data_IF_931991012890
#
_entry.id   IF_931991012890
#
_cell.length_a   1.000
_cell.length_b   1.000
_cell.length_c   1.000
_cell.angle_alpha   90.00
_cell.angle_beta   90.00
_cell.angle_gamma   90.00
#
_symmetry.space_group_name_H-M   'P 1'
#
loop_
_entity.id
_entity.type
_entity.pdbx_description
1 polymer ?
#
# COMPACT_ATOMS: atom_id res chain seq x y z
N UNK A 1 95.64 -52.72 38.80
CA UNK A 1 94.38 -52.23 37.57
C UNK A 1 93.61 -53.16 37.55
N UNK A 2 92.80 -53.57 38.07
CA UNK A 2 91.82 -54.43 38.31
C UNK A 2 90.11 -53.54 38.32
N UNK A 3 89.51 -53.70 37.76
CA UNK A 3 88.33 -52.69 37.59
C UNK A 3 86.95 -53.55 38.19
N UNK A 4 86.21 -52.63 39.28
CA UNK A 4 84.74 -52.58 39.66
C UNK A 4 84.07 -52.98 38.50
N UNK A 5 83.33 -54.20 39.02
CA UNK A 5 80.93 -53.85 38.41
C UNK A 5 81.04 -54.74 39.83
N UNK A 6 79.79 -54.27 40.78
CA UNK A 6 78.86 -54.77 41.14
C UNK A 6 77.45 -54.15 40.64
N UNK A 7 76.56 -55.34 40.41
CA UNK A 7 75.59 -54.75 39.61
C UNK A 7 74.33 -54.34 40.81
N UNK A 8 73.50 -53.49 40.53
CA UNK A 8 72.36 -52.87 41.48
C UNK A 8 71.52 -53.19 41.03
N UNK A 9 70.09 -53.93 41.49
CA UNK A 9 69.08 -53.86 40.48
C UNK A 9 68.26 -52.92 40.79
N UNK A 10 67.69 -52.21 39.77
CA UNK A 10 66.74 -50.83 39.53
C UNK A 10 65.63 -51.22 39.84
N UNK A 11 65.00 -51.09 40.80
CA UNK A 11 63.18 -51.41 41.08
C UNK A 11 62.75 -49.83 39.96
N UNK A 12 61.96 -51.02 38.49
CA UNK A 12 60.79 -50.28 37.98
C UNK A 12 59.87 -49.92 38.32
N UNK A 13 59.97 -48.14 39.18
CA UNK A 13 58.23 -48.08 39.52
C UNK A 13 57.79 -47.84 38.22
N UNK A 14 56.35 -48.44 37.72
CA UNK A 14 55.20 -48.62 37.13
C UNK A 14 54.72 -47.04 37.14
N UNK A 15 55.20 -46.07 36.93
CA UNK A 15 54.54 -44.69 36.85
C UNK A 15 53.20 -44.82 35.85
N UNK A 16 52.15 -45.46 36.24
CA UNK A 16 50.77 -45.24 35.34
C UNK A 16 51.31 -43.53 34.52
N UNK A 17 51.32 -43.22 33.92
CA UNK A 17 50.86 -42.15 33.21
C UNK A 17 49.95 -42.10 32.42
N UNK A 18 48.87 -41.36 33.10
CA UNK A 18 47.13 -41.09 32.59
C UNK A 18 47.48 -39.66 31.58
N UNK A 19 47.73 -40.16 30.44
CA UNK A 19 47.71 -39.47 29.72
C UNK A 19 46.54 -38.89 29.21
N UNK A 20 45.77 -37.88 29.90
CA UNK A 20 44.77 -37.29 29.43
C UNK A 20 45.18 -37.02 28.04
N UNK A 21 44.47 -37.68 27.30
CA UNK A 21 44.24 -37.92 25.70
C UNK A 21 42.99 -36.40 25.45
N UNK A 22 43.22 -34.76 25.20
CA UNK A 22 42.05 -34.17 24.46
C UNK A 22 42.03 -34.79 23.79
N UNK A 23 40.64 -34.92 24.07
CA UNK A 23 39.75 -35.99 22.72
C UNK A 23 38.91 -34.77 21.82
N UNK A 24 39.56 -34.41 20.89
CA UNK A 24 39.16 -33.33 19.96
C UNK A 24 37.84 -33.88 19.20
N UNK A 25 36.75 -32.93 19.91
CA UNK A 25 35.19 -32.96 19.21
C UNK A 25 35.32 -32.96 17.66
N UNK A 26 34.89 -33.88 17.18
CA UNK A 26 34.09 -34.29 15.85
C UNK A 26 33.64 -33.25 15.02
N UNK A 27 33.49 -32.84 14.01
CA UNK A 27 32.22 -31.85 13.44
C UNK A 27 31.03 -32.15 12.85
N UNK A 28 30.22 -31.88 12.96
CA UNK A 28 28.82 -32.19 12.62
C UNK A 28 28.69 -31.77 10.76
N UNK A 29 28.34 -32.75 10.64
CA UNK A 29 28.17 -32.62 8.90
C UNK A 29 27.07 -31.89 8.54
N UNK A 30 26.92 -31.31 7.23
CA UNK A 30 25.47 -30.81 6.54
C UNK A 30 25.22 -29.54 7.12
N UNK A 31 26.26 -28.65 8.59
CA UNK A 31 25.54 -27.98 9.39
C UNK A 31 25.40 -26.62 8.64
N UNK A 32 24.15 -26.03 8.83
CA UNK A 32 23.36 -24.83 8.35
C UNK A 32 22.40 -24.02 9.57
N UNK A 33 22.24 -23.20 9.21
CA UNK A 33 20.81 -22.53 9.54
C UNK A 33 20.41 -21.05 8.77
N UNK A 34 19.03 -21.20 8.67
CA UNK A 34 18.16 -20.71 7.83
C UNK A 34 17.45 -19.71 8.62
N UNK A 35 16.98 -18.62 8.34
CA UNK A 35 16.86 -17.51 8.92
C UNK A 35 15.79 -17.17 7.88
N UNK A 36 14.12 -16.98 8.74
CA UNK A 36 13.22 -16.21 7.83
C UNK A 36 13.29 -14.79 7.35
N UNK A 37 14.07 -13.82 7.98
CA UNK A 37 14.04 -12.29 7.30
C UNK A 37 15.85 -11.89 7.48
N UNK A 38 16.68 -12.07 6.17
CA UNK A 38 17.96 -11.55 6.51
C UNK A 38 18.02 -9.65 7.15
N UNK A 39 16.88 -9.19 7.20
CA UNK A 39 16.77 -8.12 7.56
C UNK A 39 17.37 -7.71 8.38
N UNK A 40 18.25 -6.85 9.18
CA UNK A 40 19.05 -6.22 10.40
C UNK A 40 17.83 -4.77 11.18
N UNK A 41 17.97 -5.10 12.56
CA UNK A 41 17.11 -4.30 13.30
C UNK A 41 17.79 -2.62 13.40
N UNK A 42 16.47 -1.70 13.29
CA UNK A 42 17.22 -0.40 12.85
C UNK A 42 17.11 0.05 14.95
N UNK A 43 18.28 0.77 15.06
CA UNK A 43 18.27 1.56 16.54
C UNK A 43 19.24 2.62 16.64
N UNK A 44 18.86 4.25 16.75
CA UNK A 44 19.62 5.00 16.73
C UNK A 44 18.93 6.09 17.81
N UNK A 45 19.69 6.57 18.61
CA UNK A 45 19.29 8.10 19.59
C UNK A 45 18.68 9.30 18.68
N UNK A 46 17.43 9.67 19.15
CA UNK A 46 17.60 10.75 19.04
C UNK A 46 18.35 12.07 19.58
N UNK A 47 18.66 12.92 18.45
CA UNK A 47 19.46 14.06 18.43
C UNK A 47 18.96 14.97 18.55
N UNK A 48 17.85 15.56 19.19
CA UNK A 48 16.96 16.36 19.53
C UNK A 48 15.56 16.04 20.24
N UNK A 49 14.81 17.01 21.27
CA UNK A 49 14.33 16.73 21.77
C UNK A 49 12.73 16.42 21.02
N UNK A 50 11.73 15.60 20.79
CA UNK A 50 10.47 15.56 20.57
C UNK A 50 9.16 15.80 21.08
N UNK A 51 8.63 16.42 20.16
CA UNK A 51 7.29 17.63 21.23
C UNK A 51 6.00 16.17 20.95
N UNK A 52 5.19 16.80 21.80
CA UNK A 52 3.82 15.63 21.15
C UNK A 52 3.66 16.75 20.15
N UNK A 53 3.02 15.79 19.22
CA UNK A 53 2.37 16.47 18.13
C UNK A 53 3.28 16.28 16.80
N UNK A 54 4.41 16.07 16.97
CA UNK A 54 5.47 15.89 15.81
C UNK A 54 5.35 14.78 15.05
N UNK A 55 5.57 15.26 13.87
CA UNK A 55 5.37 14.17 12.42
C UNK A 55 6.79 13.82 12.44
N UNK A 56 7.82 14.22 12.70
CA UNK A 56 9.08 14.18 12.17
C UNK A 56 10.16 14.11 13.30
N UNK A 57 11.27 12.81 13.76
CA UNK A 57 12.47 13.34 14.47
C UNK A 57 13.68 13.54 13.80
N UNK A 58 14.35 13.55 13.89
CA UNK A 58 15.68 13.97 14.03
C UNK A 58 16.76 12.75 14.80
N UNK A 59 16.99 12.11 14.05
CA UNK A 59 18.17 11.26 14.54
C UNK A 59 19.61 11.54 14.35
N UNK A 60 20.55 10.41 15.30
CA UNK A 60 21.89 10.45 14.68
C UNK A 60 22.00 9.74 13.77
N UNK A 61 22.84 9.41 12.59
CA UNK A 61 22.99 9.22 11.83
C UNK A 61 23.82 7.61 11.75
N UNK A 62 23.64 6.48 12.18
CA UNK A 62 24.67 5.70 12.66
C UNK A 62 24.80 4.39 12.14
N UNK A 63 24.23 4.77 11.07
CA UNK A 63 23.84 3.70 9.66
C UNK A 63 22.80 2.38 9.53
N UNK A 64 22.10 3.00 10.33
CA UNK A 64 20.23 2.35 10.97
C UNK A 64 19.82 2.43 9.79
N UNK A 65 18.86 1.70 9.09
CA UNK A 65 17.76 2.14 8.10
C UNK A 65 16.33 2.08 8.74
N UNK A 66 15.55 2.80 8.18
CA UNK A 66 13.87 3.03 8.74
C UNK A 66 13.80 2.69 7.53
N UNK A 67 12.49 1.79 7.19
CA UNK A 67 11.77 1.40 5.89
C UNK A 67 10.75 2.26 6.70
N UNK A 68 9.90 2.69 5.26
CA UNK A 68 8.52 2.82 5.03
C UNK A 68 7.72 1.70 5.44
N UNK A 69 6.50 1.63 6.32
CA UNK A 69 5.36 0.84 7.33
C UNK A 69 6.36 -0.01 8.07
N UNK A 70 7.59 0.11 8.87
CA UNK A 70 7.95 0.07 10.07
C UNK A 70 7.43 0.57 11.13
N UNK A 71 7.57 -1.15 12.28
CA UNK A 71 6.54 -0.53 13.61
C UNK A 71 8.03 0.17 14.41
N UNK A 72 8.11 1.11 14.40
CA UNK A 72 8.79 1.80 15.38
C UNK A 72 8.67 1.75 16.78
N UNK A 73 9.48 1.13 17.81
CA UNK A 73 9.48 2.22 19.21
C UNK A 73 10.09 3.42 19.55
N UNK A 74 9.76 4.39 20.49
CA UNK A 74 9.76 5.02 20.58
C UNK A 74 10.68 4.80 22.57
N UNK A 75 11.30 4.76 22.89
CA UNK A 75 12.10 4.41 24.43
C UNK A 75 12.82 5.68 24.78
N UNK A 76 12.43 6.22 26.23
CA UNK A 76 13.35 7.50 26.85
C UNK A 76 12.28 8.31 27.87
N UNK A 77 10.69 8.11 27.26
CA UNK A 77 10.16 8.33 28.39
C UNK A 77 9.34 7.49 28.29
N UNK A 78 7.99 7.87 28.34
CA UNK A 78 6.50 7.01 28.05
C UNK A 78 6.13 5.97 26.43
N UNK A 79 6.93 4.92 26.86
CA UNK A 79 6.85 4.27 25.42
C UNK A 79 5.74 4.37 24.15
N UNK A 80 6.31 4.29 23.49
CA UNK A 80 5.19 4.62 22.20
C UNK A 80 5.49 3.73 21.10
N UNK A 81 4.47 3.08 20.01
CA UNK A 81 4.88 2.50 19.01
C UNK A 81 4.17 3.49 17.50
N UNK A 82 5.15 3.79 16.86
CA UNK A 82 4.42 4.53 15.62
C UNK A 82 4.85 3.80 14.30
N UNK A 83 4.65 3.84 13.41
CA UNK A 83 4.87 3.44 11.62
C UNK A 83 5.87 4.75 11.62
N UNK A 84 6.47 4.14 10.49
CA UNK A 84 7.55 4.96 10.02
C UNK A 84 7.29 5.20 8.50
N UNK A 85 6.68 6.52 7.96
CA UNK A 85 6.64 6.64 6.79
C UNK A 85 7.54 6.42 5.88
N UNK A 86 8.85 7.58 6.07
CA UNK A 86 9.79 7.76 5.41
C UNK A 86 10.96 7.84 6.31
N UNK A 87 12.65 7.90 5.76
CA UNK A 87 13.53 8.56 6.03
C UNK A 87 14.31 9.23 5.47
N UNK A 88 15.30 10.78 5.75
CA UNK A 88 15.83 11.24 4.70
C UNK A 88 17.04 10.61 4.41
N UNK A 89 18.17 11.27 3.69
CA UNK A 89 19.32 10.96 3.09
C UNK A 89 19.83 11.25 4.73
N UNK A 90 21.23 10.58 4.02
CA UNK A 90 22.19 11.11 5.48
C UNK A 90 22.62 12.64 5.23
N UNK A 91 23.19 13.04 6.32
CA UNK A 91 23.36 14.13 7.01
C UNK A 91 22.25 15.44 6.13
N UNK A 92 21.26 15.21 7.17
CA UNK A 92 19.96 15.70 6.78
C UNK A 92 19.28 15.79 8.40
N UNK A 93 19.43 17.03 8.81
CA UNK A 93 19.35 18.35 8.65
C UNK A 93 20.82 18.94 8.29
N UNK A 94 21.43 18.29 8.94
CA UNK A 94 22.76 18.08 9.69
C UNK A 94 24.27 17.56 9.20
N UNK A 95 25.23 17.41 9.56
CA UNK A 95 26.10 16.48 9.49
C UNK A 95 26.08 15.05 10.43
N UNK A 96 25.81 13.88 10.36
CA UNK A 96 26.03 12.86 11.40
C UNK A 96 24.26 12.78 11.59
N UNK A 97 23.38 13.03 10.93
CA UNK A 97 21.60 13.23 11.72
C UNK A 97 21.20 12.79 9.89
N UNK A 98 20.06 12.33 10.27
CA UNK A 98 18.73 11.59 9.71
C UNK A 98 17.31 12.54 10.02
N UNK A 99 16.11 12.64 9.37
CA UNK A 99 15.13 12.80 9.67
C UNK A 99 14.45 11.28 9.84
N UNK A 100 13.81 11.29 10.38
CA UNK A 100 12.41 9.93 10.44
C UNK A 100 11.40 10.62 10.42
N UNK A 101 10.26 10.29 9.04
CA UNK A 101 9.07 10.38 8.75
C UNK A 101 7.68 9.78 9.51
N UNK A 102 6.97 10.59 10.40
CA UNK A 102 5.32 9.47 10.77
C UNK A 102 4.48 9.62 9.83
N UNK A 103 3.18 9.23 9.61
CA UNK A 103 1.82 9.33 8.99
C UNK A 103 1.17 10.12 9.94
N UNK A 104 1.79 9.75 11.34
CA UNK A 104 0.66 10.59 12.63
C UNK A 104 1.82 10.98 13.47
N UNK A 105 1.06 11.98 14.23
CA UNK A 105 1.98 13.12 15.00
C UNK A 105 2.20 11.62 16.50
N UNK A 106 3.13 11.76 16.69
CA UNK A 106 3.46 11.22 18.22
C UNK A 106 2.65 11.70 19.40
N UNK A 107 2.07 10.74 20.24
CA UNK A 107 1.65 11.21 21.20
C UNK A 107 2.20 11.63 22.65
N UNK A 108 3.43 11.31 22.97
CA UNK A 108 4.47 11.56 24.00
C UNK A 108 5.63 12.32 23.55
N UNK A 109 6.21 13.17 24.80
CA UNK A 109 6.91 13.77 24.23
C UNK A 109 8.44 13.13 24.51
N UNK A 110 9.36 13.04 24.01
CA UNK A 110 10.93 12.14 24.24
C UNK A 110 11.95 12.94 24.15
N UNK A 111 12.76 12.75 25.21
CA UNK A 111 14.32 13.74 24.93
C UNK A 111 15.26 13.20 24.57
N UNK A 112 16.35 14.41 24.02
CA UNK A 112 17.37 13.89 23.01
C UNK A 112 18.42 12.41 23.81
N UNK A 113 18.64 11.79 23.23
CA UNK A 113 18.86 10.58 23.67
C UNK A 113 17.66 9.27 23.40
N UNK A 114 16.75 9.34 23.86
CA UNK A 114 15.72 8.35 23.57
C UNK A 114 16.09 7.83 21.98
N UNK A 115 15.67 6.64 22.38
CA UNK A 115 15.85 5.74 21.52
C UNK A 115 15.20 5.50 20.18
N UNK A 116 14.70 5.46 19.32
CA UNK A 116 14.05 5.15 18.34
C UNK A 116 14.42 3.69 17.31
N UNK A 117 13.74 2.91 17.50
CA UNK A 117 14.18 1.25 16.78
C UNK A 117 13.03 0.80 16.25
N UNK A 118 13.74 -0.53 15.69
CA UNK A 118 12.66 -1.05 14.88
C UNK A 118 12.86 -2.57 14.83
N UNK A 119 12.63 -3.27 15.99
CA UNK A 119 12.95 -4.72 16.49
C UNK A 119 12.60 -5.42 15.27
N UNK A 120 13.33 -6.10 14.59
CA UNK A 120 13.40 -7.25 13.59
C UNK A 120 13.47 -8.63 14.25
N UNK A 121 12.72 -9.33 14.43
CA UNK A 121 12.27 -10.76 14.71
C UNK A 121 12.97 -11.68 13.67
N UNK A 122 13.65 -12.45 14.06
CA UNK A 122 13.78 -14.29 13.00
C UNK A 122 13.51 -14.93 13.75
N UNK A 123 13.17 -16.09 12.82
CA UNK A 123 12.83 -17.67 12.72
C UNK A 123 13.89 -18.43 12.18
N UNK A 124 14.94 -18.67 13.41
CA UNK A 124 15.95 -19.54 12.42
C UNK A 124 15.75 -21.14 12.78
N UNK A 125 15.95 -21.95 12.04
CA UNK A 125 16.19 -23.05 11.72
C UNK A 125 17.60 -23.44 11.40
N UNK A 126 17.84 -24.34 12.27
CA UNK A 126 19.38 -24.73 12.11
C UNK A 126 19.42 -26.42 12.40
N UNK A 127 19.81 -27.12 10.93
CA UNK A 127 20.13 -28.45 10.88
C UNK A 127 21.49 -28.94 10.76
N UNK A 128 21.43 -30.15 11.05
CA UNK A 128 22.70 -30.47 10.93
C UNK A 128 22.70 -32.05 11.14
N UNK A 129 23.53 -32.95 10.48
CA UNK A 129 23.52 -34.42 10.73
C UNK A 129 24.91 -34.78 11.99
N UNK A 130 24.28 -35.40 13.09
CA UNK A 130 24.94 -35.88 13.97
C UNK A 130 25.99 -37.02 13.67
N UNK A 131 27.58 -36.59 13.79
CA UNK A 131 28.55 -37.19 13.50
C UNK A 131 28.55 -38.82 13.86
N UNK A 132 28.75 -38.13 15.31
CA UNK A 132 28.99 -39.38 16.48
C UNK A 132 27.75 -39.37 17.36
N UNK A 133 26.81 -40.63 17.75
CA UNK A 133 25.69 -40.88 18.85
C UNK A 133 25.77 -39.54 19.79
N UNK A 134 24.62 -38.82 19.93
CA UNK A 134 24.13 -38.13 20.59
C UNK A 134 23.71 -38.55 22.13
N UNK A 135 24.07 -39.26 23.65
CA UNK A 135 23.45 -40.46 24.26
C UNK A 135 22.38 -39.11 25.29
N UNK A 136 21.50 -40.08 25.73
CA UNK A 136 20.89 -39.69 26.68
C UNK A 136 21.22 -39.33 27.69
N UNK A 137 20.47 -38.13 27.93
CA UNK A 137 21.08 -37.06 28.77
C UNK A 137 22.07 -36.02 28.34
N UNK A 138 22.61 -36.31 27.40
CA UNK A 138 23.50 -35.38 26.36
C UNK A 138 22.91 -33.89 25.90
N UNK A 139 23.42 -33.59 25.59
CA UNK A 139 23.19 -32.13 25.23
C UNK A 139 23.09 -31.37 23.85
N UNK A 140 22.21 -30.37 23.34
CA UNK A 140 22.49 -29.84 21.62
C UNK A 140 22.84 -28.76 22.41
N UNK A 141 23.57 -27.71 22.26
CA UNK A 141 23.77 -26.46 22.76
C UNK A 141 24.34 -25.54 21.27
N UNK A 142 23.08 -24.25 21.14
CA UNK A 142 23.33 -23.56 19.87
C UNK A 142 23.65 -22.09 20.86
N UNK A 143 24.65 -21.68 20.02
CA UNK A 143 25.47 -20.56 20.75
C UNK A 143 25.45 -19.70 19.73
N UNK A 144 24.42 -18.16 20.15
CA UNK A 144 24.41 -17.17 18.99
C UNK A 144 25.86 -15.85 19.83
N UNK A 145 25.97 -15.39 18.81
CA UNK A 145 27.03 -13.96 19.44
C UNK A 145 25.74 -12.90 20.53
N UNK A 146 26.37 -12.90 21.37
CA UNK A 146 24.82 -11.97 22.00
C UNK A 146 25.32 -10.28 22.12
N UNK A 147 24.12 -9.52 21.73
CA UNK A 147 24.49 -8.12 22.02
C UNK A 147 24.32 -8.07 23.43
N UNK A 148 23.84 -6.62 23.87
CA UNK A 148 23.95 -6.11 24.98
C UNK A 148 22.67 -7.05 25.72
N UNK A 149 22.99 -7.56 27.11
CA UNK A 149 22.27 -8.86 27.71
C UNK A 149 21.63 -8.07 28.84
N UNK A 150 21.40 -6.41 29.30
CA UNK A 150 21.20 -5.66 29.92
C UNK A 150 19.65 -5.45 29.67
N UNK A 151 19.37 -5.20 27.97
CA UNK A 151 18.28 -5.30 27.56
C UNK A 151 18.13 -6.55 26.61
N UNK A 152 17.35 -7.18 26.81
CA UNK A 152 17.04 -7.95 25.69
C UNK A 152 15.69 -8.17 24.71
N UNK A 153 15.16 -7.08 25.05
CA UNK A 153 14.08 -6.37 23.93
C UNK A 153 14.01 -5.17 23.25
N UNK A 154 15.85 -5.42 23.15
CA UNK A 154 16.07 -3.75 22.01
C UNK A 154 17.67 -4.74 21.42
N UNK A 155 17.34 -4.03 20.30
CA UNK A 155 18.99 -4.54 18.62
C UNK A 155 19.73 -4.64 19.53
N UNK A 156 20.86 -4.94 19.24
CA UNK A 156 22.25 -4.44 19.39
C UNK A 156 23.49 -4.71 18.46
N UNK A 157 24.24 -4.04 18.51
CA UNK A 157 24.87 -3.94 17.16
C UNK A 157 26.21 -5.29 17.41
N UNK A 158 26.30 -5.84 18.49
CA UNK A 158 27.04 -7.02 18.81
C UNK A 158 26.50 -8.10 18.40
N UNK A 159 25.59 -8.18 18.73
CA UNK A 159 24.87 -9.75 18.85
C UNK A 159 23.19 -9.66 18.39
N UNK A 160 22.78 -10.74 18.76
CA UNK A 160 21.54 -10.88 18.86
C UNK A 160 20.64 -10.81 20.25
N UNK A 161 19.19 -10.57 20.48
CA UNK A 161 18.85 -10.32 21.96
C UNK A 161 17.72 -11.15 21.43
N UNK A 162 17.65 -11.84 22.97
CA UNK A 162 16.44 -12.70 22.96
C UNK A 162 15.20 -13.03 23.17
N UNK A 163 14.75 -11.56 23.51
CA UNK A 163 13.46 -11.03 23.60
C UNK A 163 12.45 -11.42 24.60
N UNK A 164 13.29 -11.93 25.51
CA UNK A 164 12.39 -12.53 27.00
C UNK A 164 12.31 -14.09 26.39
N UNK A 165 12.90 -14.89 25.25
CA UNK A 165 12.66 -16.26 25.15
C UNK A 165 13.06 -16.98 25.92
N UNK A 166 11.82 -17.64 26.60
CA UNK A 166 12.28 -19.02 27.87
C UNK A 166 11.32 -19.69 27.56
N UNK A 167 11.86 -21.06 28.57
CA UNK A 167 11.00 -22.26 28.13
C UNK A 167 10.94 -22.84 26.47
N UNK A 168 10.14 -23.77 26.84
CA UNK A 168 9.64 -24.60 25.48
C UNK A 168 8.80 -23.99 24.65
N UNK A 169 8.40 -23.54 24.52
CA UNK A 169 6.91 -22.82 24.05
C UNK A 169 7.40 -22.58 22.29
N UNK A 170 8.36 -22.18 22.03
CA UNK A 170 8.68 -21.51 21.05
C UNK A 170 10.43 -22.40 20.00
N UNK A 171 10.30 -22.91 20.86
CA UNK A 171 11.42 -24.06 20.34
C UNK A 171 10.97 -25.56 19.99
N UNK A 172 11.45 -26.11 19.23
CA UNK A 172 10.96 -27.54 18.66
C UNK A 172 12.35 -28.21 18.36
N UNK A 173 12.05 -29.36 18.07
CA UNK A 173 13.11 -29.79 17.63
C UNK A 173 12.83 -31.25 16.68
N UNK A 174 13.11 -31.99 15.53
CA UNK A 174 13.32 -32.99 14.91
C UNK A 174 14.58 -33.90 14.70
N UNK A 175 14.02 -34.99 14.81
CA UNK A 175 15.34 -36.21 14.55
C UNK A 175 15.96 -36.41 15.95
N UNK A 176 15.58 -36.21 16.81
CA UNK A 176 14.98 -36.33 18.12
C UNK A 176 14.30 -35.94 19.41
N UNK A 177 14.23 -36.04 20.51
CA UNK A 177 13.37 -35.11 21.78
C UNK A 177 14.53 -34.84 22.77
N UNK A 178 13.71 -33.68 23.27
CA UNK A 178 14.32 -32.78 24.51
C UNK A 178 13.30 -32.85 25.51
N UNK A 179 14.27 -33.55 26.23
CA UNK A 179 13.40 -33.66 27.95
C UNK A 179 12.99 -32.42 28.37
N UNK A 180 13.99 -31.44 28.64
CA UNK A 180 14.08 -29.86 28.42
C UNK A 180 14.52 -29.00 27.78
N UNK A 181 14.10 -27.55 27.35
CA UNK A 181 14.83 -26.68 27.00
C UNK A 181 15.59 -25.34 28.21
N UNK A 182 16.83 -25.31 27.76
CA UNK A 182 17.15 -23.76 28.54
C UNK A 182 17.83 -22.89 27.55
N UNK A 183 17.48 -21.66 27.93
CA UNK A 183 17.95 -20.69 27.35
C UNK A 183 18.63 -19.77 28.08
N UNK A 184 19.94 -19.19 27.57
CA UNK A 184 20.24 -18.43 28.88
C UNK A 184 20.93 -17.11 27.79
N UNK A 185 20.11 -16.73 27.94
CA UNK A 185 20.30 -15.11 26.96
C UNK A 185 21.62 -14.34 27.09
N UNK A 186 22.10 -14.21 28.60
CA UNK A 186 23.24 -13.43 28.68
C UNK A 186 24.33 -14.06 28.29
N UNK A 187 24.25 -15.78 28.06
CA UNK A 187 25.32 -16.54 27.85
C UNK A 187 25.00 -16.99 26.02
N UNK A 188 23.99 -16.58 25.30
CA UNK A 188 23.59 -16.85 24.08
C UNK A 188 23.23 -18.02 23.95
N UNK A 189 22.99 -18.41 24.70
CA UNK A 189 22.51 -20.25 23.96
C UNK A 189 21.46 -20.43 24.97
N UNK A 190 20.91 -21.71 23.18
CA UNK A 190 19.50 -22.64 23.60
C UNK A 190 20.05 -23.65 23.53
N UNK A 191 20.15 -24.24 24.89
CA UNK A 191 20.39 -25.59 25.18
C UNK A 191 18.80 -26.76 25.34
N UNK A 192 19.13 -27.96 23.98
CA UNK A 192 17.88 -29.06 24.11
C UNK A 192 18.62 -29.64 24.88
N UNK A 193 17.87 -30.40 26.38
CA UNK A 193 18.62 -31.29 26.90
C UNK A 193 18.08 -32.83 26.42
N UNK A 194 18.87 -34.13 25.62
CA UNK A 194 18.56 -35.17 25.08
C UNK A 194 17.72 -36.25 26.11
N UNK A 195 16.33 -36.35 25.44
CA UNK A 195 15.62 -37.28 26.29
C UNK A 195 16.21 -38.97 25.61
N UNK A 196 16.21 -39.64 24.70
CA UNK A 196 17.04 -40.29 23.66
C UNK A 196 17.88 -40.64 23.16
N UNK A 197 18.91 -41.21 23.16
CA UNK A 197 19.86 -41.06 22.30
C UNK A 197 19.57 -41.01 20.79
N UNK A 198 20.10 -40.02 20.12
CA UNK A 198 19.93 -39.80 18.71
C UNK A 198 21.56 -40.26 18.01
N UNK A 199 20.98 -41.23 17.22
CA UNK A 199 22.02 -42.06 16.55
C UNK A 199 23.03 -41.29 15.44
N UNK A 200 24.15 -41.64 15.56
CA UNK A 200 25.16 -41.02 14.52
C UNK A 200 24.40 -41.02 12.79
N UNK A 201 24.48 -39.77 12.24
CA UNK A 201 23.98 -39.69 11.15
C UNK A 201 22.61 -39.50 10.93
N UNK A 202 21.51 -38.86 12.18
CA UNK A 202 20.82 -38.66 11.99
C UNK A 202 20.63 -37.02 11.70
N UNK A 203 20.05 -36.66 10.48
CA UNK A 203 19.31 -35.48 10.35
C UNK A 203 19.01 -34.40 11.72
N UNK A 204 19.46 -34.05 12.31
CA UNK A 204 18.59 -32.70 13.37
C UNK A 204 17.97 -31.30 13.28
N UNK A 205 17.00 -31.30 13.50
CA UNK A 205 16.11 -29.18 12.94
C UNK A 205 16.30 -29.57 14.35
N UNK A 206 16.97 -28.18 14.58
CA UNK A 206 16.56 -27.07 16.35
C UNK A 206 15.83 -25.83 15.17
N UNK A 207 14.70 -25.72 15.93
CA UNK A 207 13.61 -24.45 15.36
C UNK A 207 13.79 -23.96 16.30
N UNK A 208 14.48 -22.10 16.38
CA UNK A 208 14.20 -20.79 17.64
C UNK A 208 13.23 -20.07 16.64
N UNK A 209 12.04 -19.74 17.22
CA UNK A 209 11.15 -19.02 16.71
C UNK A 209 9.65 -20.06 16.26
N UNK A 210 9.65 -21.16 16.81
CA UNK A 210 8.81 -22.12 16.14
C UNK A 210 7.22 -21.70 15.66
N UNK A 211 6.40 -21.07 16.54
CA UNK A 211 5.34 -20.41 16.52
C UNK A 211 5.52 -19.05 15.93
N UNK A 212 6.57 -18.45 16.75
CA UNK A 212 6.36 -16.51 16.23
C UNK A 212 7.99 -16.47 16.18
N UNK A 213 8.42 -15.47 15.20
CA UNK A 213 9.84 -15.19 15.17
C UNK A 213 10.34 -14.18 16.59
N UNK A 214 11.35 -15.06 17.04
CA UNK A 214 11.45 -14.10 18.84
C UNK A 214 13.03 -13.69 19.11
N UNK A 215 13.98 -14.23 18.43
CA UNK A 215 15.41 -13.67 17.96
C UNK A 215 15.19 -12.69 17.15
N UNK A 216 15.73 -11.37 17.94
CA UNK A 216 16.11 -9.80 17.54
C UNK A 216 17.30 -10.11 16.82
N UNK A 217 17.24 -9.67 15.37
CA UNK A 217 18.43 -9.89 14.53
C UNK A 217 18.85 -8.45 15.15
N UNK A 218 20.62 -8.64 15.35
CA UNK A 218 21.52 -7.43 15.03
C UNK A 218 21.30 -6.24 14.39
N UNK A 219 21.73 -4.72 15.02
CA UNK A 219 21.45 -3.49 14.42
C UNK A 219 22.70 -3.52 13.01
N UNK A 220 22.31 -3.18 11.97
CA UNK A 220 23.82 -3.29 10.74
C UNK A 220 25.01 -2.58 11.05
N UNK A 221 26.28 -2.75 11.20
CA UNK A 221 26.99 -2.40 11.15
C UNK A 221 28.37 -2.27 10.21
N UNK A 222 28.25 -3.27 9.48
CA UNK A 222 28.88 -2.90 7.60
C UNK A 222 27.76 -1.85 7.10
N UNK A 223 28.45 -1.38 5.85
CA UNK A 223 27.87 -0.62 4.76
C UNK A 223 26.91 -0.96 3.99
N UNK A 224 26.13 0.10 3.78
CA UNK A 224 24.79 -0.54 2.87
C UNK A 224 24.89 -1.82 2.14
N UNK A 225 24.14 -2.27 1.22
CA UNK A 225 24.49 -3.37 0.59
C UNK A 225 25.37 -4.26 0.80
N UNK A 226 25.90 -4.54 1.95
CA UNK A 226 27.11 -5.46 2.62
C UNK A 226 26.90 -5.72 3.73
N UNK A 227 26.56 -7.49 3.22
CA UNK A 227 26.11 -8.24 4.62
C UNK A 227 26.59 -7.93 6.04
N UNK A 228 26.28 -8.28 7.07
CA UNK A 228 26.75 -7.88 8.25
C UNK A 228 27.23 -9.79 8.98
N UNK A 229 27.90 -10.57 9.07
CA UNK A 229 28.33 -11.71 8.81
C UNK A 229 28.21 -12.37 10.51
N UNK A 230 27.44 -13.26 10.75
CA UNK A 230 27.33 -13.68 12.02
C UNK A 230 28.11 -15.28 12.42
N UNK A 231 28.60 -16.07 13.41
CA UNK A 231 29.13 -17.14 13.65
C UNK A 231 28.15 -17.52 14.49
N UNK A 232 27.35 -18.54 14.47
CA UNK A 232 26.61 -19.70 15.61
C UNK A 232 27.41 -20.77 15.45
N UNK A 233 27.10 -21.10 16.56
CA UNK A 233 27.90 -22.52 17.28
C UNK A 233 27.05 -23.48 17.34
N UNK A 234 27.22 -24.67 17.30
CA UNK A 234 26.78 -25.96 17.45
C UNK A 234 27.28 -26.71 18.10
N UNK A 235 27.46 -27.54 19.32
CA UNK A 235 28.04 -28.17 20.21
C UNK A 235 26.90 -29.18 20.66
N UNK A 236 27.26 -30.67 20.09
CA UNK A 236 26.81 -31.61 21.24
C UNK A 236 27.45 -32.36 22.08
N UNK A 237 27.45 -32.70 23.30
CA UNK A 237 27.97 -33.00 24.56
C UNK A 237 27.15 -34.60 25.10
N UNK A 238 28.09 -35.21 26.20
CA UNK A 238 27.93 -35.91 26.63
C UNK A 238 27.19 -35.91 27.75
N UNK A 239 26.83 -36.69 28.87
CA UNK A 239 25.63 -36.63 29.99
C UNK A 239 26.77 -36.08 31.09
N UNK A 240 28.19 -36.19 30.61
CA UNK A 240 29.22 -35.25 31.77
C UNK A 240 29.32 -34.32 31.15
N UNK A 241 28.71 -33.64 30.32
CA UNK A 241 29.26 -32.48 29.89
C UNK A 241 30.43 -32.40 28.72
N UNK A 242 31.24 -33.31 28.21
CA UNK A 242 32.01 -33.61 27.21
C UNK A 242 31.63 -33.08 26.20
N UNK A 243 32.37 -32.06 25.00
CA UNK A 243 31.92 -32.14 23.75
C UNK A 243 32.29 -33.18 23.06
N UNK A 244 31.10 -33.68 22.10
CA UNK A 244 31.19 -34.68 21.24
C UNK A 244 31.50 -34.50 19.96
N UNK A 245 30.63 -33.49 19.40
CA UNK A 245 31.08 -32.31 18.27
C UNK A 245 30.43 -30.98 18.24
N UNK A 246 31.11 -30.62 17.38
CA UNK A 246 30.87 -28.87 17.50
C UNK A 246 31.36 -28.11 15.80
N UNK A 247 30.44 -27.39 15.54
CA UNK A 247 30.52 -26.59 14.11
C UNK A 247 30.08 -25.76 14.39
N UNK A 248 31.19 -24.24 13.37
CA UNK A 248 30.39 -22.97 13.16
C UNK A 248 29.34 -22.88 11.84
N UNK A 249 28.63 -22.15 12.15
CA UNK A 249 27.96 -21.54 10.71
C UNK A 249 27.75 -20.24 10.39
N UNK A 250 27.53 -19.99 9.39
CA UNK A 250 27.71 -18.39 9.25
C UNK A 250 26.42 -17.88 8.39
N UNK A 251 25.86 -17.03 8.92
CA UNK A 251 24.93 -16.47 8.56
C UNK A 251 25.31 -14.68 7.95
N UNK A 252 23.94 -14.60 7.14
CA UNK A 252 24.58 -12.99 6.79
C UNK A 252 23.09 -12.08 6.67
N UNK A 253 23.03 -10.89 7.82
CA UNK A 253 21.93 -9.71 7.50
C UNK A 253 22.43 -8.58 6.55
N UNK A 254 21.69 -8.39 6.06
CA UNK A 254 21.77 -7.25 5.41
C UNK A 254 20.17 -6.21 4.77
N UNK A 255 21.18 -5.07 4.33
CA UNK A 255 19.28 -4.47 4.22
C UNK A 255 18.76 -4.98 3.45
N UNK A 256 17.05 -4.14 3.92
CA UNK A 256 16.40 -4.27 2.76
C UNK A 256 15.91 -3.38 1.63
N UNK A 257 15.61 -4.13 0.40
CA UNK A 257 14.87 -2.92 -0.82
C UNK A 257 14.18 -2.12 -0.33
N UNK A 258 13.71 -1.14 -0.22
CA UNK A 258 12.78 -0.11 -0.24
C UNK A 258 12.07 0.56 -1.80
N UNK A 259 11.51 -0.19 -2.29
CA UNK A 259 10.64 -0.06 -3.34
C UNK A 259 9.21 1.47 -3.38
N UNK A 260 9.37 1.89 -4.41
CA UNK A 260 8.26 3.05 -4.72
C UNK A 260 7.97 3.35 -5.96
N UNK A 261 6.69 3.68 -5.58
CA UNK A 261 5.99 3.66 -7.61
C UNK A 261 5.53 5.25 -6.91
N UNK A 262 5.16 6.12 -8.25
CA UNK A 262 4.57 7.47 -8.25
C UNK A 262 3.23 7.23 -8.88
N UNK A 263 2.12 7.59 -8.87
CA UNK A 263 0.91 7.56 -9.27
C UNK A 263 0.61 9.07 -10.10
N UNK A 264 0.48 9.34 -11.06
CA UNK A 264 0.22 10.47 -11.56
C UNK A 264 -1.81 10.79 -11.69
N UNK A 265 -1.63 12.15 -11.64
CA UNK A 265 -2.99 12.56 -11.76
C UNK A 265 -3.63 11.89 -13.45
N UNK A 266 -4.84 11.42 -13.23
CA UNK A 266 -5.87 10.55 -14.44
C UNK A 266 -6.90 11.38 -14.68
N UNK A 267 -7.48 11.57 -15.60
CA UNK A 267 -8.66 11.61 -15.95
C UNK A 267 -8.79 11.43 -18.00
N UNK A 268 -9.73 10.68 -18.07
CA UNK A 268 -10.54 10.60 -19.38
C UNK A 268 -11.77 10.96 -19.69
N UNK A 269 -12.08 11.61 -20.66
CA UNK A 269 -13.43 11.90 -21.34
C UNK A 269 -13.20 12.05 -22.81
N UNK A 270 -14.88 11.32 -22.81
CA UNK A 270 -14.99 10.62 -24.17
C UNK A 270 -16.61 10.94 -24.26
N UNK A 271 -16.80 11.34 -25.01
CA UNK A 271 -18.33 11.16 -26.26
C UNK A 271 -18.56 10.33 -27.63
N UNK A 272 -19.78 9.93 -27.64
CA UNK A 272 -20.42 9.02 -27.69
C UNK A 272 -21.74 9.29 -28.69
N UNK A 273 -21.91 9.29 -30.00
CA UNK A 273 -22.86 9.45 -30.73
C UNK A 273 -24.28 8.13 -30.44
N UNK A 274 -25.41 8.60 -29.97
CA UNK A 274 -27.00 7.56 -29.74
C UNK A 274 -27.44 7.27 -31.73
N UNK A 275 -28.08 6.31 -31.44
CA UNK A 275 -28.64 5.63 -32.71
C UNK A 275 -30.16 6.56 -32.49
N UNK A 276 -30.58 6.45 -33.77
CA UNK A 276 -31.60 7.06 -33.90
C UNK A 276 -32.88 5.46 -33.32
N UNK A 277 -33.98 6.31 -33.13
CA UNK A 277 -34.76 5.05 -32.30
C UNK A 277 -34.70 4.43 -31.48
N UNK A 278 -33.64 4.56 -30.48
CA UNK A 278 -32.96 4.72 -29.09
C UNK A 278 -33.20 5.19 -28.26
N UNK A 279 -33.57 4.76 -27.37
CA UNK A 279 -33.86 5.61 -25.97
C UNK A 279 -32.49 6.69 -25.46
N UNK A 280 -33.00 7.27 -25.11
CA UNK A 280 -31.72 7.85 -24.36
C UNK A 280 -31.06 7.47 -23.33
N UNK A 281 -31.74 7.07 -22.28
CA UNK A 281 -30.97 6.26 -21.39
C UNK A 281 -30.15 5.22 -22.22
N UNK A 282 -30.16 4.58 -23.48
CA UNK A 282 -29.29 3.71 -24.00
C UNK A 282 -27.63 3.97 -23.47
N UNK A 283 -27.33 2.96 -22.74
CA UNK A 283 -25.97 2.99 -22.45
C UNK A 283 -25.51 4.03 -21.09
N UNK A 284 -26.34 4.38 -20.61
CA UNK A 284 -26.42 4.85 -19.05
C UNK A 284 -27.57 4.68 -18.52
N UNK A 285 -27.91 3.38 -18.45
CA UNK A 285 -29.42 3.07 -17.44
C UNK A 285 -29.76 3.18 -16.11
N UNK A 286 -28.65 3.03 -15.89
CA UNK A 286 -28.16 3.02 -14.36
C UNK A 286 -28.47 4.22 -13.15
N UNK A 287 -27.62 5.47 -14.38
CA UNK A 287 -27.44 6.45 -14.19
C UNK A 287 -28.99 7.49 -14.91
N UNK A 288 -29.30 7.18 -15.90
CA UNK A 288 -30.25 8.09 -16.49
C UNK A 288 -31.67 6.74 -16.62
N UNK A 289 -33.22 7.66 -16.52
CA UNK A 289 -33.88 7.06 -15.81
C UNK A 289 -34.83 7.14 -17.36
N UNK A 290 -34.17 8.68 -18.22
CA UNK A 290 -35.00 8.72 -19.30
C UNK A 290 -35.37 8.18 -20.33
N UNK A 291 -36.11 7.32 -20.78
CA UNK A 291 -36.32 6.49 -21.44
C UNK A 291 -36.96 6.98 -22.95
N UNK A 292 -37.45 8.68 -23.33
CA UNK A 292 -37.62 9.08 -24.19
C UNK A 292 -36.17 8.22 -25.62
N UNK A 293 -37.61 8.25 -26.55
CA UNK A 293 -37.08 7.72 -27.90
C UNK A 293 -36.34 9.01 -29.19
N UNK A 294 -35.20 8.81 -29.44
CA UNK A 294 -34.78 9.70 -30.45
C UNK A 294 -34.87 9.63 -31.57
N UNK A 295 -36.37 10.65 -32.00
CA UNK A 295 -36.97 10.81 -32.75
C UNK A 295 -36.33 11.47 -34.25
N UNK A 296 -35.88 12.15 -35.09
CA UNK A 296 -35.08 12.69 -35.51
C UNK A 296 -34.54 12.25 -36.61
N UNK A 297 -34.84 10.78 -36.81
CA UNK A 297 -34.42 9.78 -38.17
C UNK A 297 -32.98 9.74 -38.42
N UNK A 298 -31.98 10.41 -37.62
CA UNK A 298 -30.77 10.56 -37.93
C UNK A 298 -29.34 9.99 -36.62
N UNK A 299 -28.45 9.04 -36.82
CA UNK A 299 -27.73 8.97 -35.80
C UNK A 299 -26.93 10.28 -35.09
N UNK A 300 -26.66 10.55 -34.15
CA UNK A 300 -25.46 11.59 -33.65
C UNK A 300 -24.46 10.37 -33.85
N UNK A 301 -23.42 12.03 -33.67
CA UNK A 301 -22.06 11.43 -33.29
C UNK A 301 -20.84 11.72 -32.54
N UNK A 302 -19.81 11.50 -32.05
CA UNK A 302 -19.20 12.62 -31.07
C UNK A 302 -18.89 13.87 -31.85
N UNK A 303 -19.55 14.68 -32.71
CA UNK A 303 -19.31 15.56 -33.00
C UNK A 303 -19.98 16.24 -33.61
N UNK A 304 -21.33 15.58 -34.02
CA UNK A 304 -22.05 16.04 -34.36
C UNK A 304 -23.70 15.61 -34.23
N UNK A 305 -24.77 16.56 -33.77
CA UNK A 305 -25.79 15.84 -33.80
C UNK A 305 -27.14 16.63 -34.35
N UNK A 306 -27.90 15.76 -35.26
CA UNK A 306 -28.71 16.06 -36.36
C UNK A 306 -30.34 16.22 -35.43
N UNK A 307 -30.62 17.14 -35.30
CA UNK A 307 -32.34 17.22 -35.29
C UNK A 307 -32.83 17.14 -36.25
N UNK A 308 -32.95 16.91 -37.32
CA UNK A 308 -33.62 16.60 -38.54
C UNK A 308 -34.52 18.36 -39.25
N UNK A 309 -35.81 17.26 -39.69
CA UNK A 309 -36.43 18.55 -40.19
C UNK A 309 -36.97 18.79 -38.75
N UNK A 310 -37.35 20.52 -38.44
CA UNK A 310 -38.16 20.62 -37.49
C UNK A 310 -39.65 21.03 -37.70
N UNK A 311 -40.14 20.88 -37.02
CA UNK A 311 -42.14 20.63 -37.37
C UNK A 311 -42.60 21.52 -36.05
N UNK A 312 -43.77 21.82 -36.59
CA UNK A 312 -44.92 22.88 -35.46
C UNK A 312 -46.08 21.57 -34.44
N UNK A 313 -45.61 20.51 -34.16
CA UNK A 313 -45.87 19.69 -33.97
C UNK A 313 -45.64 18.56 -33.01
N UNK A 314 -44.72 18.84 -32.98
CA UNK A 314 -43.24 17.87 -31.90
C UNK A 314 -41.99 18.35 -31.94
N UNK A 315 -41.65 17.90 -30.54
CA UNK A 315 -40.22 17.95 -30.47
C UNK A 315 -39.52 17.31 -30.67
N UNK A 316 -38.01 17.32 -31.43
CA UNK A 316 -36.98 16.78 -32.31
C UNK A 316 -36.15 16.71 -31.19
N UNK A 317 -35.69 15.28 -30.77
CA UNK A 317 -35.05 14.87 -30.22
C UNK A 317 -33.93 13.82 -30.46
N UNK A 318 -32.93 14.29 -29.85
CA UNK A 318 -31.26 13.66 -30.02
C UNK A 318 -30.36 13.48 -28.98
N UNK A 319 -29.22 12.54 -28.72
CA UNK A 319 -28.74 12.50 -27.57
C UNK A 319 -26.90 12.47 -27.94
N UNK A 320 -25.82 12.45 -26.94
CA UNK A 320 -24.88 11.98 -26.78
C UNK A 320 -24.58 11.63 -25.22
N UNK A 321 -23.84 10.24 -25.49
CA UNK A 321 -23.38 9.77 -24.19
C UNK A 321 -22.17 10.22 -23.86
N UNK A 322 -21.85 10.84 -22.45
CA UNK A 322 -20.47 11.68 -22.48
C UNK A 322 -19.89 10.53 -21.12
N UNK A 323 -18.84 10.12 -21.01
CA UNK A 323 -18.23 9.49 -20.06
C UNK A 323 -16.74 9.93 -19.49
N UNK A 324 -16.88 9.68 -18.40
CA UNK A 324 -15.52 10.35 -17.03
C UNK A 324 -14.86 9.04 -16.44
N UNK A 325 -13.75 9.09 -16.31
CA UNK A 325 -13.16 8.43 -15.64
C UNK A 325 -11.64 8.95 -15.09
N UNK A 326 -11.15 8.92 -13.13
CA UNK A 326 -10.31 9.94 -12.77
C UNK A 326 -10.35 9.06 -11.62
N UNK A 327 -8.67 9.13 -11.02
CA UNK A 327 -8.09 8.62 -10.14
C UNK A 327 -8.25 9.41 -9.09
N UNK A 328 -8.61 11.01 -9.07
CA UNK A 328 -8.81 12.58 -8.56
C UNK A 328 -10.03 11.75 -7.20
N UNK A 329 -9.21 11.95 -6.03
CA UNK A 329 -10.46 11.50 -4.50
C UNK A 329 -11.42 12.32 -4.38
N UNK A 330 -11.56 13.97 -4.97
CA UNK A 330 -12.78 14.99 -4.87
C UNK A 330 -13.18 14.58 -5.81
N UNK A 331 -13.68 13.51 -7.02
CA UNK A 331 -14.05 13.23 -7.79
C UNK A 331 -14.13 14.37 -9.39
N UNK A 332 -15.18 14.90 -10.00
CA UNK A 332 -14.75 15.64 -11.02
C UNK A 332 -16.44 16.27 -11.22
N UNK A 333 -16.15 16.81 -12.30
CA UNK A 333 -17.14 18.33 -12.45
C UNK A 333 -17.02 18.22 -13.89
N UNK A 334 -18.39 18.15 -14.72
CA UNK A 334 -18.66 18.57 -15.97
C UNK A 334 -19.64 19.64 -16.29
N UNK A 335 -18.80 20.52 -17.32
CA UNK A 335 -19.95 21.75 -17.69
C UNK A 335 -20.37 21.50 -19.13
N UNK A 336 -20.96 22.72 -19.60
CA UNK A 336 -20.89 23.04 -20.84
C UNK A 336 -21.59 24.16 -21.30
N UNK A 337 -20.56 24.57 -22.40
CA UNK A 337 -20.80 25.99 -22.82
C UNK A 337 -21.35 25.73 -24.44
N UNK A 338 -21.96 27.44 -24.86
CA UNK A 338 -22.63 27.42 -26.35
C UNK A 338 -21.33 28.16 -27.34
N UNK A 339 -21.72 28.25 -28.43
CA UNK A 339 -21.19 29.54 -29.29
C UNK A 339 -22.35 30.51 -29.44
N UNK A 340 -23.64 30.16 -28.89
CA UNK A 340 -24.84 31.06 -28.77
C UNK A 340 -26.26 30.15 -28.76
N UNK A 341 -26.76 31.04 -29.72
CA UNK A 341 -28.07 30.35 -29.77
C UNK A 341 -28.30 29.43 -30.96
N UNK A 342 -29.22 29.04 -31.00
CA UNK A 342 -29.50 27.99 -32.24
C UNK A 342 -29.99 28.96 -33.47
N UNK A 343 -29.11 29.26 -34.69
CA UNK A 343 -29.17 30.54 -35.03
C UNK A 343 -29.32 29.88 -36.95
N UNK A 344 -30.04 30.28 -38.06
CA UNK A 344 -30.02 30.41 -39.25
C UNK A 344 -29.10 31.40 -39.65
N UNK A 345 -27.21 31.41 -39.86
CA UNK A 345 -26.87 32.58 -40.40
C UNK A 345 -27.12 33.45 -41.39
N UNK A 346 -27.91 32.64 -42.19
CA UNK A 346 -28.14 33.10 -44.05
C UNK A 346 -29.07 34.39 -43.66
N UNK A 347 -30.43 34.01 -42.55
CA UNK A 347 -31.22 35.08 -42.27
C UNK A 347 -30.84 35.76 -40.83
N UNK A 348 -30.08 35.63 -40.33
CA UNK A 348 -30.00 36.06 -38.81
C UNK A 348 -31.02 35.58 -37.97
N UNK A 349 -31.80 35.22 -37.95
CA UNK A 349 -33.10 34.33 -37.11
C UNK A 349 -32.58 33.49 -36.25
N UNK A 350 -32.85 33.15 -35.00
CA UNK A 350 -32.50 32.33 -33.99
C UNK A 350 -33.97 31.57 -33.66
N UNK A 351 -33.39 30.53 -32.95
CA UNK A 351 -34.61 29.71 -31.99
C UNK A 351 -34.41 30.28 -30.76
N UNK A 352 -35.89 30.57 -30.29
CA UNK A 352 -35.55 31.06 -28.69
C UNK A 352 -34.80 29.88 -27.62
N UNK A 353 -34.28 30.48 -26.67
CA UNK A 353 -33.60 29.34 -25.98
C UNK A 353 -34.85 29.01 -25.29
N UNK A 354 -34.53 27.32 -24.57
CA UNK A 354 -35.60 27.11 -23.88
C UNK A 354 -35.87 27.62 -22.59
N UNK A 355 -34.85 28.17 -21.90
CA UNK A 355 -34.72 29.24 -20.40
C UNK A 355 -34.78 30.63 -20.66
N UNK A 356 -35.09 30.80 -21.96
CA UNK A 356 -35.14 32.32 -22.25
C UNK A 356 -33.84 32.74 -22.54
N UNK A 357 -33.81 34.53 -22.92
CA UNK A 357 -32.14 34.97 -23.11
C UNK A 357 -31.57 35.02 -21.80
N UNK A 358 -30.30 34.31 -22.21
CA UNK A 358 -29.75 34.56 -20.96
C UNK A 358 -28.52 36.28 -21.06
N UNK A 359 -28.81 36.80 -19.96
CA UNK A 359 -28.04 38.07 -19.57
C UNK A 359 -26.60 37.78 -19.35
N UNK A 360 -25.80 38.86 -19.20
CA UNK A 360 -24.27 38.80 -18.68
C UNK A 360 -24.51 39.20 -17.16
N UNK A 361 -25.42 39.00 -16.31
CA UNK A 361 -25.16 38.47 -14.77
C UNK A 361 -26.30 37.44 -14.64
N UNK A 362 -26.98 36.85 -15.29
CA UNK A 362 -27.44 35.67 -14.50
C UNK A 362 -27.84 34.35 -16.03
N UNK A 363 -27.04 33.16 -15.12
CA UNK A 363 -27.81 31.85 -16.28
C UNK A 363 -29.05 31.55 -16.03
N UNK A 364 -30.47 31.60 -16.58
CA UNK A 364 -31.51 31.57 -16.66
C UNK A 364 -31.81 29.87 -16.26
N UNK A 365 -32.76 29.82 -15.15
CA UNK A 365 -33.17 28.35 -14.48
C UNK A 365 -33.56 27.84 -15.64
N UNK A 366 -33.28 26.45 -16.21
CA UNK A 366 -33.78 25.51 -17.14
C UNK A 366 -35.10 25.25 -17.27
N UNK A 367 -35.96 24.93 -18.31
CA UNK A 367 -37.39 25.78 -18.45
C UNK A 367 -37.70 24.48 -19.45
N UNK A 368 -39.33 24.08 -19.40
CA UNK A 368 -39.57 22.73 -20.11
C UNK A 368 -39.79 23.33 -21.77
N UNK A 369 -39.72 22.48 -22.50
CA UNK A 369 -40.06 22.84 -24.28
C UNK A 369 -41.48 21.93 -24.47
N UNK A 370 -42.00 22.99 -25.22
CA UNK A 370 -43.41 22.72 -25.88
C UNK A 370 -43.68 22.99 -26.92
N UNK A 371 -44.23 21.99 -27.59
CA UNK A 371 -44.71 21.26 -29.06
C UNK A 371 -44.89 22.60 -29.21
N UNK A 372 -44.78 22.94 -31.09
CA UNK A 372 -45.71 24.15 -31.69
C UNK A 372 -45.40 25.37 -31.08
N UNK A 373 -44.31 25.49 -29.88
CA UNK A 373 -43.77 26.91 -29.69
C UNK A 373 -42.15 26.46 -30.42
N UNK A 374 -41.45 27.63 -30.17
CA UNK A 374 -40.27 27.73 -30.81
C UNK A 374 -39.36 27.54 -29.61
N UNK A 375 -38.34 26.65 -29.25
CA UNK A 375 -37.29 26.66 -28.59
C UNK A 375 -36.33 25.44 -29.02
N UNK A 376 -34.75 25.88 -28.25
CA UNK A 376 -33.47 24.73 -28.13
C UNK A 376 -33.45 24.93 -26.62
N UNK A 377 -33.02 23.28 -26.82
CA UNK A 377 -31.48 23.18 -25.52
C UNK A 377 -31.66 22.26 -25.53
N UNK A 378 -30.80 22.11 -24.18
CA UNK A 378 -29.98 20.68 -23.91
C UNK A 378 -30.55 20.30 -22.73
N UNK A 379 -30.70 18.74 -22.36
CA UNK A 379 -30.89 18.11 -20.87
C UNK A 379 -29.61 17.02 -20.57
N UNK A 380 -28.97 16.97 -19.32
CA UNK A 380 -28.30 15.89 -19.03
C UNK A 380 -28.78 15.34 -17.48
N UNK A 381 -28.94 13.77 -18.25
CA UNK A 381 -29.29 13.00 -17.49
C UNK A 381 -28.33 11.70 -17.32
N UNK A 382 -28.20 11.53 -16.10
CA UNK A 382 -26.99 10.98 -15.19
C UNK A 382 -27.19 10.68 -13.48
N UNK A 383 -26.23 9.66 -13.16
CA UNK A 383 -26.23 9.94 -11.60
C UNK A 383 -26.27 11.13 -11.26
N UNK A 384 -24.80 11.51 -11.66
CA UNK A 384 -24.50 13.06 -11.22
C UNK A 384 -24.74 13.80 -11.44
N UNK A 385 -25.91 13.93 -12.18
CA UNK A 385 -26.65 14.95 -12.83
C UNK A 385 -27.44 16.04 -11.37
N UNK A 386 -26.74 17.64 -11.20
CA UNK A 386 -27.42 18.32 -9.94
C UNK A 386 -28.79 18.60 -9.75
N UNK A 387 -29.11 18.46 -8.53
CA UNK A 387 -30.70 18.41 -8.23
C UNK A 387 -31.27 19.33 -7.81
N UNK A 388 -30.45 20.38 -7.74
CA UNK A 388 -30.80 21.66 -7.09
C UNK A 388 -29.88 23.15 -7.63
N UNK A 389 -29.30 23.22 -8.50
CA UNK A 389 -29.07 24.20 -9.15
C UNK A 389 -27.92 23.51 -10.23
N UNK A 390 -28.31 23.76 -11.45
CA UNK A 390 -29.33 24.21 -12.19
C UNK A 390 -30.30 23.41 -11.96
N UNK A 391 -31.49 23.50 -11.72
CA UNK A 391 -32.66 22.31 -11.72
C UNK A 391 -33.14 21.98 -12.90
N UNK A 392 -33.03 20.62 -13.36
CA UNK A 392 -32.51 19.92 -14.69
C UNK A 392 -34.45 18.93 -15.07
N UNK A 393 -34.49 19.10 -13.57
CA UNK A 393 -36.52 18.60 -13.95
C UNK A 393 -37.49 18.44 -12.91
N UNK A 394 -38.58 18.82 -13.31
CA UNK A 394 -39.78 18.83 -11.89
C UNK A 394 -39.43 17.83 -10.74
N UNK A 395 -39.04 18.54 -9.77
CA UNK A 395 -39.17 17.62 -8.74
C UNK A 395 -38.02 16.76 -7.83
N UNK A 396 -36.78 17.11 -8.35
CA UNK A 396 -35.28 16.36 -8.60
C UNK A 396 -35.79 14.90 -9.06
N UNK A 397 -36.74 14.82 -10.04
CA UNK A 397 -36.73 13.11 -10.54
C UNK A 397 -36.24 13.16 -12.00
N UNK A 398 -35.85 12.38 -11.89
CA UNK A 398 -34.80 12.04 -13.21
C UNK A 398 -35.52 11.65 -14.31
N UNK A 399 -36.67 11.38 -13.86
CA UNK A 399 -37.61 10.23 -14.80
C UNK A 399 -38.74 11.17 -15.61
N UNK A 400 -37.98 12.27 -16.30
CA UNK A 400 -39.05 12.89 -17.07
C UNK A 400 -39.09 12.68 -18.18
N UNK A 401 -39.77 13.50 -18.94
CA UNK A 401 -40.52 13.45 -20.32
C UNK A 401 -40.27 14.63 -21.36
N UNK A 402 -40.39 15.06 -22.10
CA UNK A 402 -40.62 15.84 -23.15
C UNK A 402 -41.65 16.35 -23.84
N UNK A 403 -42.39 17.47 -23.34
CA UNK A 403 -43.35 17.42 -24.09
C UNK A 403 -45.42 17.02 -23.80
N UNK A 404 -45.17 16.79 -22.27
CA UNK A 404 -46.31 16.88 -21.78
C UNK A 404 -46.72 16.29 -20.61
N UNK A 405 -45.42 15.78 -19.56
CA UNK A 405 -45.62 14.68 -18.85
C UNK A 405 -44.81 15.07 -17.58
N UNK A 406 -43.70 14.53 -16.50
CA UNK A 406 -42.92 15.01 -15.48
C UNK A 406 -41.90 15.96 -16.69
N UNK A 407 -41.73 17.24 -16.93
CA UNK A 407 -41.13 18.10 -17.75
C UNK A 407 -39.29 18.20 -16.87
N UNK A 408 -38.86 17.65 -18.49
CA UNK A 408 -37.63 17.52 -18.61
C UNK A 408 -37.35 19.22 -18.71
N UNK A 409 -36.41 19.61 -18.38
CA UNK A 409 -36.05 21.19 -18.31
C UNK A 409 -34.59 21.46 -19.74
N UNK A 410 -34.58 22.24 -19.71
CA UNK A 410 -33.87 22.52 -21.61
C UNK A 410 -33.31 23.86 -20.92
N UNK A 411 -31.94 23.97 -21.06
CA UNK A 411 -31.38 25.21 -21.23
C UNK A 411 -30.20 25.02 -22.41
N UNK A 412 -29.93 26.54 -23.15
CA UNK A 412 -28.56 26.74 -23.94
C UNK A 412 -27.87 27.04 -23.31
N UNK A 413 -26.69 26.18 -23.20
CA UNK A 413 -25.81 27.79 -22.47
C UNK A 413 -25.26 29.35 -23.52
N UNK A 414 -24.66 29.47 -23.34
CA UNK A 414 -23.71 30.39 -24.05
C UNK A 414 -22.16 30.46 -23.82
N UNK A 415 -21.83 31.51 -24.72
CA UNK A 415 -20.28 31.54 -24.79
C UNK A 415 -19.33 32.09 -23.59
N UNK A 416 -20.26 33.02 -22.42
CA UNK A 416 -20.08 33.19 -21.15
C UNK A 416 -20.83 32.22 -19.85
N UNK A 417 -21.85 31.82 -20.19
CA UNK A 417 -21.94 30.81 -19.18
C UNK A 417 -22.31 29.43 -19.54
N UNK A 418 -21.59 28.92 -18.36
CA UNK A 418 -21.57 27.37 -18.56
C UNK A 418 -22.73 26.73 -17.59
N UNK A 419 -23.21 25.85 -17.99
CA UNK A 419 -24.26 24.88 -16.99
C UNK A 419 -23.45 23.75 -16.55
N UNK A 420 -23.40 23.48 -15.57
CA UNK A 420 -23.09 22.06 -14.35
C UNK A 420 -23.92 21.08 -15.00
N UNK A 421 -23.69 20.27 -15.80
CA UNK A 421 -24.12 19.18 -16.43
C UNK A 421 -24.20 18.03 -15.29
N UNK A 422 -22.98 17.76 -14.43
CA UNK A 422 -22.82 16.74 -13.90
C UNK A 422 -21.31 17.59 -13.01
N UNK A 423 -21.83 16.34 -11.98
CA UNK A 423 -21.00 16.54 -10.61
C UNK A 423 -20.68 15.39 -9.77
N UNK A 424 -19.34 14.55 -9.27
CA UNK A 424 -19.44 13.68 -7.94
C UNK A 424 -18.09 14.82 -7.58
N UNK A 425 -18.55 14.82 -6.04
CA UNK A 425 -17.17 15.42 -4.91
C UNK A 425 -16.10 14.36 -4.36
N UNK A 426 -16.94 13.11 -4.80
CA UNK A 426 -15.93 11.59 -4.27
C UNK A 426 -15.57 11.23 -5.51
N UNK A 427 -14.64 10.51 -5.07
CA UNK A 427 -13.33 9.68 -6.63
C UNK A 427 -13.16 8.30 -5.48
N UNK A 428 -12.49 7.04 -6.37
CA UNK A 428 -11.74 7.61 -7.50
C UNK A 428 -13.44 7.09 -8.59
N UNK A 429 -13.54 8.08 -9.89
CA UNK A 429 -14.25 7.61 -10.91
C UNK A 429 -13.85 6.67 -11.80
N UNK A 430 -14.63 5.39 -11.95
CA UNK A 430 -14.61 4.57 -12.77
C UNK A 430 -15.84 4.78 -14.12
N UNK A 431 -15.99 4.29 -15.03
CA UNK A 431 -16.66 4.23 -16.18
C UNK A 431 -17.71 3.04 -15.93
N UNK A 432 -17.78 2.62 -14.63
CA UNK A 432 -18.83 1.42 -14.56
C UNK A 432 -20.32 1.74 -14.99
N UNK A 433 -20.78 1.00 -16.23
CA UNK A 433 -22.11 1.16 -16.40
C UNK A 433 -23.19 0.83 -14.95
N UNK A 434 -22.59 -0.26 -14.50
CA UNK A 434 -23.46 -0.52 -12.77
C UNK A 434 -23.32 0.68 -11.72
N UNK A 435 -22.30 1.49 -11.83
CA UNK A 435 -22.52 2.05 -10.81
C UNK A 435 -23.10 3.79 -11.57
N UNK A 436 -23.05 3.59 -13.24
CA UNK A 436 -24.07 4.73 -13.65
C UNK A 436 -22.97 5.95 -13.43
N UNK A 437 -22.15 6.27 -11.79
CA UNK A 437 -21.39 7.66 -11.83
C UNK A 437 -20.33 7.50 -13.28
N UNK A 438 -19.52 8.76 -13.42
CA UNK A 438 -19.08 9.15 -14.72
C UNK A 438 -19.93 9.22 -15.77
N UNK A 439 -21.23 9.02 -15.92
CA UNK A 439 -21.69 8.92 -17.28
C UNK A 439 -23.13 9.81 -17.55
N UNK A 440 -22.68 10.25 -18.17
CA UNK A 440 -23.82 11.57 -18.80
C UNK A 440 -24.67 11.46 -19.63
N UNK A 441 -25.39 11.09 -19.82
CA UNK A 441 -26.08 11.82 -21.93
C UNK A 441 -26.93 12.68 -21.59
N UNK A 442 -26.21 13.48 -22.83
CA UNK A 442 -26.84 15.02 -22.54
C UNK A 442 -27.96 14.87 -24.15
N UNK A 443 -29.06 15.38 -23.56
CA UNK A 443 -30.10 15.16 -24.27
C UNK A 443 -30.13 16.36 -25.51
N UNK A 444 -30.76 16.90 -26.69
CA UNK A 444 -30.88 17.98 -27.55
C UNK A 444 -32.20 18.03 -28.00
N UNK A 445 -32.53 18.63 -27.67
CA UNK A 445 -34.19 19.09 -28.22
C UNK A 445 -34.63 20.52 -28.98
N UNK A 446 -35.73 20.46 -30.06
CA UNK A 446 -35.98 21.58 -30.38
C UNK A 446 -37.02 21.60 -30.71
N UNK A 447 -37.36 22.85 -31.05
CA UNK A 447 -39.15 22.67 -31.20
C UNK A 447 -39.62 24.34 -32.45
N UNK A 448 -40.31 24.27 -33.35
CA UNK A 448 -40.34 25.65 -33.83
C UNK A 448 -42.05 25.87 -33.95
N UNK A 449 -42.47 27.06 -34.09
CA UNK A 449 -44.00 27.67 -34.02
C UNK A 449 -43.85 27.88 -35.81
N UNK A 450 -45.27 28.16 -36.38
CA UNK A 450 -45.06 28.04 -37.76
C UNK A 450 -44.90 29.54 -38.29
N UNK A 451 -44.17 30.40 -37.70
CA UNK A 451 -43.91 31.78 -38.39
C UNK A 451 -42.59 31.32 -38.05
N UNK A 452 -41.85 30.39 -37.32
CA UNK A 452 -40.13 30.36 -37.98
C UNK A 452 -40.13 30.04 -39.09
N UNK A 453 -38.92 30.89 -40.00
CA UNK A 453 -38.18 31.62 -41.38
C UNK A 453 -37.66 29.76 -41.80
N UNK A 454 -38.14 29.21 -42.77
CA UNK A 454 -37.16 28.35 -43.37
C UNK A 454 -35.89 28.10 -43.74
N UNK A 455 -34.76 27.18 -43.37
CA UNK A 455 -33.56 27.65 -42.70
C UNK A 455 -32.42 26.51 -42.38
N UNK A 456 -31.40 26.91 -42.16
CA UNK A 456 -30.63 25.41 -41.61
C UNK A 456 -29.88 26.60 -40.10
N UNK A 457 -30.67 25.55 -39.38
CA UNK A 457 -30.06 26.40 -38.08
C UNK A 457 -29.37 25.77 -37.54
N UNK A 458 -27.97 26.51 -36.47
CA UNK A 458 -26.85 25.27 -35.86
C UNK A 458 -26.08 26.41 -35.00
N UNK A 459 -25.59 26.09 -34.00
CA UNK A 459 -24.63 26.09 -32.72
C UNK A 459 -23.90 25.13 -32.31
N UNK A 460 -23.02 25.19 -31.56
CA UNK A 460 -21.84 24.40 -31.87
C UNK A 460 -21.66 24.32 -29.99
N UNK A 461 -21.82 23.20 -29.23
CA UNK A 461 -21.43 23.10 -27.53
C UNK A 461 -20.49 22.65 -27.77
N UNK A 462 -19.75 22.76 -26.39
CA UNK A 462 -18.19 22.57 -25.35
C UNK A 462 -18.94 22.13 -24.51
N UNK A 463 -17.60 20.87 -24.55
CA UNK A 463 -17.82 20.25 -22.95
C UNK A 463 -16.66 20.54 -22.02
N UNK A 464 -16.41 20.50 -20.51
CA UNK A 464 -15.33 20.78 -19.86
C UNK A 464 -15.24 19.33 -18.99
N UNK A 465 -14.80 18.65 -18.30
CA UNK A 465 -14.57 17.82 -17.38
C UNK A 465 -13.16 18.12 -16.32
N UNK A 466 -13.41 18.77 -15.45
CA UNK A 466 -12.32 18.94 -14.35
C UNK A 466 -12.26 17.53 -13.19
N UNK A 467 -11.29 17.23 -12.96
CA UNK A 467 -11.12 16.58 -11.86
C UNK A 467 -10.63 17.27 -10.60
N UNK A 468 -10.47 16.75 -9.55
CA UNK A 468 -10.04 17.02 -8.02
C UNK A 468 -9.48 16.45 -7.34
N UNK A 469 -8.02 16.61 -7.54
CA UNK A 469 -7.30 15.98 -6.76
C UNK A 469 -6.82 15.93 -5.32
#
# INVERSE_FOLDING_TARGET
MLKIVKIFPFIFFSLFFVLRQSVNAASFTNAKDTISTSRPSASTPLDADLSIGATQATIIDNGSRFIASDSAKLIGGTSETITVASMSAANTPGVGQRIVYFPTAVTNAHAKGSVIMVPITAKHTISFNATNAIPASGQIVVAFPVGDTSNQASPSATGFSFNNLSGSSNLSISGGTCSSWSVSAAGGTVTCNVQSTIEAGTEVVITIGSSVPVLINPTKTASAGTADAWTITITSKDSSGVEIDKSKIRIGTIDSVEVYATVDPYINFSIAGRSAGAAVNTGNTTGCTNTETINTGFDSTATSVNLGVLGDGQVNISAQLLTISTNAVGGYVLTATSSGHLIDPAVGYWLADAQGDPTNNNTPSPAPIVAGTTAFGIHPCGLDVPTSSPDWAEGANQTCTTGGGTDCYYANPSSTYYYTLASDSSGPISNSLTAGNGLVTVEYAATIAATVPAGNYRTTITYVATATF
#
